data_IF_230338112204
#
_entry.id   IF_230338112204
#
_cell.length_a   1.000
_cell.length_b   1.000
_cell.length_c   1.000
_cell.angle_alpha   90.00
_cell.angle_beta   90.00
_cell.angle_gamma   90.00
#
_symmetry.space_group_name_H-M   'P 1'
#
loop_
_entity.id
_entity.type
_entity.pdbx_description
1 polymer ?
#
# COMPACT_ATOMS: atom_id res chain seq x y z
N UNK A 1 0.13 19.80 1.90
CA UNK A 1 -0.20 19.85 3.18
C UNK A 1 -0.84 18.40 3.70
N UNK A 2 -2.30 17.85 3.84
CA UNK A 2 -2.62 16.97 4.32
C UNK A 2 -2.57 15.43 3.17
N UNK A 3 -2.27 15.97 1.51
CA UNK A 3 -1.32 14.67 1.23
C UNK A 3 -0.27 14.54 1.84
N UNK A 4 1.07 14.97 2.43
CA UNK A 4 1.91 14.96 2.49
C UNK A 4 1.73 14.23 4.38
N UNK A 5 0.90 14.73 4.84
CA UNK A 5 0.60 14.51 6.34
C UNK A 5 0.26 12.75 6.13
N UNK A 6 -0.72 12.24 5.28
CA UNK A 6 -1.16 10.96 4.26
C UNK A 6 0.10 10.30 4.22
N UNK A 7 0.74 10.54 3.37
CA UNK A 7 1.30 10.21 2.29
C UNK A 7 2.70 9.69 3.15
N UNK A 8 3.23 10.47 4.44
CA UNK A 8 4.75 10.11 5.45
C UNK A 8 4.64 9.06 5.74
N UNK A 9 3.86 8.94 6.47
CA UNK A 9 3.51 7.15 7.82
C UNK A 9 3.90 6.47 6.51
N UNK A 10 3.27 6.35 5.27
CA UNK A 10 3.59 5.06 4.22
C UNK A 10 5.01 5.17 3.83
N UNK A 11 5.62 5.91 3.08
CA UNK A 11 7.10 6.41 2.79
C UNK A 11 7.67 5.87 3.84
N UNK A 12 7.26 6.25 5.38
CA UNK A 12 9.12 5.82 6.99
C UNK A 12 8.17 4.61 6.76
N UNK A 13 7.14 3.89 6.69
CA UNK A 13 6.78 1.86 7.26
C UNK A 13 7.38 1.22 6.14
N UNK A 14 7.48 1.80 4.41
CA UNK A 14 8.02 0.82 3.54
C UNK A 14 9.80 0.90 3.91
N UNK A 15 10.58 -0.30 3.68
CA UNK A 15 11.86 -0.55 4.30
C UNK A 15 12.68 0.17 2.96
N UNK A 16 12.59 1.91 2.69
CA UNK A 16 13.19 2.88 2.22
C UNK A 16 14.71 2.91 2.30
N UNK A 17 14.86 3.48 3.64
CA UNK A 17 15.76 3.67 4.86
C UNK A 17 16.44 2.74 5.77
N UNK A 18 15.74 1.38 5.71
CA UNK A 18 16.09 0.60 6.25
C UNK A 18 16.25 -0.80 5.95
N UNK A 19 16.63 -1.69 6.79
CA UNK A 19 16.42 -3.36 6.45
C UNK A 19 15.42 -3.46 7.09
N UNK A 20 14.68 -4.39 6.52
CA UNK A 20 13.29 -4.67 7.08
C UNK A 20 13.61 -6.21 7.99
N UNK A 21 15.05 -6.66 8.45
CA UNK A 21 15.30 -7.56 8.98
C UNK A 21 15.57 -7.34 10.11
N UNK A 22 16.42 -6.14 10.20
CA UNK A 22 16.62 -5.50 11.08
C UNK A 22 15.60 -4.66 11.92
N UNK A 23 14.47 -3.95 11.26
CA UNK A 23 13.35 -3.61 12.16
C UNK A 23 12.23 -4.73 13.29
N UNK A 24 11.86 -3.46 14.47
CA UNK A 24 11.31 -4.10 15.32
C UNK A 24 10.02 -4.80 14.52
N UNK A 25 9.77 -6.14 15.74
CA UNK A 25 8.53 -6.44 14.84
C UNK A 25 7.46 -6.07 14.66
N UNK A 26 6.95 -4.93 15.09
CA UNK A 26 5.78 -4.51 14.77
C UNK A 26 5.90 -3.15 13.42
N UNK A 27 7.09 -3.05 12.74
CA UNK A 27 7.32 -2.07 11.91
C UNK A 27 7.68 -2.97 11.11
N UNK A 28 7.95 -4.73 10.74
CA UNK A 28 7.91 -5.31 9.74
C UNK A 28 6.30 -5.92 9.79
N UNK A 29 5.34 -5.53 10.46
CA UNK A 29 3.78 -6.43 10.50
C UNK A 29 3.47 -4.78 9.27
N UNK A 30 3.61 -3.39 9.45
CA UNK A 30 3.21 -2.75 9.26
C UNK A 30 3.77 -2.52 7.68
N UNK A 31 5.03 -2.79 7.56
CA UNK A 31 5.63 -2.95 6.38
C UNK A 31 4.99 -3.86 5.61
N UNK A 32 4.70 -4.87 6.02
CA UNK A 32 4.08 -5.94 4.65
C UNK A 32 2.66 -5.72 4.26
N UNK A 33 1.87 -4.75 5.03
CA UNK A 33 0.76 -4.25 4.79
C UNK A 33 0.79 -3.16 4.11
N UNK A 34 1.91 -3.05 3.65
CA UNK A 34 2.63 -1.36 2.28
C UNK A 34 2.98 -2.07 1.46
N UNK A 35 1.87 -1.58 0.07
CA UNK A 35 2.09 -1.54 -1.20
C UNK A 35 3.80 -1.45 -1.33
N UNK A 36 4.15 -0.87 -0.82
CA UNK A 36 5.53 0.69 -1.46
C UNK A 36 7.13 -0.39 -0.81
N UNK A 37 6.24 -1.53 -0.23
CA UNK A 37 7.57 -2.75 0.45
C UNK A 37 7.85 -3.56 -0.52
N UNK A 38 6.84 -3.70 -1.45
CA UNK A 38 7.11 -4.92 -2.64
C UNK A 38 7.86 -4.00 -3.45
N UNK A 39 7.47 -3.51 -4.03
CA UNK A 39 8.58 -2.48 -5.12
C UNK A 39 9.43 -1.95 -4.62
N UNK A 40 9.88 -1.77 -3.64
CA UNK A 40 11.70 -1.31 -3.02
C UNK A 40 12.40 -3.12 -3.02
N UNK A 41 11.74 -4.04 -2.35
CA UNK A 41 12.10 -4.88 -2.92
C UNK A 41 12.51 -5.45 -3.72
N UNK A 42 11.19 -5.78 -4.70
CA UNK A 42 11.86 -6.26 -6.15
C UNK A 42 12.75 -5.16 -7.09
N UNK A 43 13.20 -3.72 -6.68
CA UNK A 43 14.05 -3.23 -7.13
C UNK A 43 15.52 -3.57 -6.65
N UNK A 44 15.38 -3.84 -4.87
CA UNK A 44 16.52 -4.78 -4.76
C UNK A 44 16.77 -5.78 -5.08
N UNK A 45 16.11 -6.48 -5.26
CA UNK A 45 15.91 -7.82 -5.75
C UNK A 45 14.78 -8.74 -6.06
N UNK A 46 14.98 -8.92 -7.53
CA UNK A 46 13.74 -9.07 -8.54
C UNK A 46 13.14 -10.31 -8.19
N UNK A 47 11.88 -10.37 -7.48
CA UNK A 47 11.02 -11.59 -7.49
C UNK A 47 9.79 -12.15 -8.29
N UNK A 48 9.77 -12.54 -8.83
CA UNK A 48 8.10 -13.17 -9.27
C UNK A 48 6.69 -12.90 -8.32
N UNK A 49 7.62 -12.90 -6.57
CA UNK A 49 6.39 -12.94 -5.89
C UNK A 49 6.28 -11.77 -5.02
N UNK A 50 7.00 -10.89 -5.42
CA UNK A 50 6.66 -9.07 -5.19
C UNK A 50 5.95 -8.47 -6.48
N UNK A 51 6.00 -8.94 -7.71
CA UNK A 51 4.89 -8.93 -8.46
C UNK A 51 3.56 -9.51 -8.21
N UNK A 52 3.44 -10.50 -7.77
CA UNK A 52 2.09 -10.99 -7.62
C UNK A 52 1.66 -10.57 -6.17
N UNK A 53 2.23 -9.88 -5.59
CA UNK A 53 1.69 -8.94 -4.71
C UNK A 53 1.03 -7.70 -4.56
N UNK A 54 2.36 -7.02 -5.29
CA UNK A 54 1.94 -5.89 -6.01
C UNK A 54 0.45 -6.28 -6.68
N UNK A 55 0.14 -6.56 -7.66
CA UNK A 55 -0.70 -7.42 -8.35
C UNK A 55 -2.32 -7.61 -7.47
N UNK A 56 -2.06 -8.42 -6.47
CA UNK A 56 -2.92 -8.50 -5.73
C UNK A 56 -3.22 -6.95 -4.98
N UNK A 57 -2.66 -5.82 -4.75
CA UNK A 57 -2.94 -4.73 -4.13
C UNK A 57 -4.03 -3.87 -5.04
N UNK A 58 -3.27 -4.04 -6.40
CA UNK A 58 -3.96 -3.35 -7.27
C UNK A 58 -5.14 -3.40 -7.36
N UNK A 59 -5.37 -4.88 -7.61
CA UNK A 59 -6.80 -5.75 -7.89
C UNK A 59 -7.60 -5.20 -6.71
N UNK A 60 -7.22 -5.29 -5.33
CA UNK A 60 -8.19 -4.80 -3.90
C UNK A 60 -8.29 -3.67 -4.17
N UNK A 61 -7.21 -2.51 -3.96
CA UNK A 61 -7.97 -1.20 -4.22
C UNK A 61 -8.86 -0.67 -5.39
N UNK A 62 -8.55 -1.51 -6.79
CA UNK A 62 -9.14 -1.27 -7.61
C UNK A 62 -10.87 -1.67 -7.27
N UNK A 63 -10.83 -2.61 -6.68
CA UNK A 63 -12.50 -3.30 -6.62
C UNK A 63 -13.22 -1.91 -5.67
N UNK A 64 -11.89 -1.73 -3.80
CA UNK A 64 -12.57 -1.27 -3.53
C UNK A 64 -12.85 0.19 -3.71
N UNK A 65 -12.01 0.68 -4.27
CA UNK A 65 -12.59 2.11 -5.10
C UNK A 65 -13.81 1.97 -5.52
N UNK A 66 -14.11 1.24 -6.85
CA UNK A 66 -15.45 0.84 -7.32
C UNK A 66 -16.84 0.71 -6.52
N UNK A 67 -16.02 -0.02 -5.35
CA UNK A 67 -17.00 -0.18 -4.50
C UNK A 67 -17.92 1.25 -3.66
N UNK A 68 -16.74 1.66 -3.48
CA UNK A 68 -16.60 2.88 -2.94
C UNK A 68 -17.33 4.11 -3.53
N UNK A 69 -17.16 4.26 -4.87
CA UNK A 69 -17.85 5.39 -5.69
C UNK A 69 -19.20 4.75 -5.98
N UNK A 70 -19.14 3.59 -6.39
CA UNK A 70 -20.93 2.86 -6.77
C UNK A 70 -21.84 3.18 -5.58
N UNK A 71 -20.92 3.42 -4.28
CA UNK A 71 -21.92 3.96 -3.13
C UNK A 71 -21.88 5.19 -2.87
N UNK A 72 -20.83 5.97 -2.92
CA UNK A 72 -21.21 7.51 -3.11
C UNK A 72 -22.18 8.13 -4.22
N UNK A 73 -22.26 7.59 -5.45
CA UNK A 73 -23.33 7.74 -6.66
C UNK A 73 -24.85 7.49 -6.42
N UNK A 74 -24.67 6.17 -5.68
CA UNK A 74 -26.12 6.24 -4.99
C UNK A 74 -26.82 6.99 -4.10
N UNK A 75 -25.78 7.90 -2.91
CA UNK A 75 -26.03 8.42 -2.17
C UNK A 75 -27.06 10.12 -2.74
N UNK A 76 -25.60 10.29 -3.81
CA UNK A 76 -26.28 11.74 -4.12
C UNK A 76 -27.14 11.90 -5.46
N UNK A 77 -27.74 10.13 -5.46
CA UNK A 77 -29.16 10.53 -6.26
C UNK A 77 -29.93 10.69 -5.43
N UNK A 78 -30.21 10.43 -4.26
CA UNK A 78 -31.37 10.47 -3.87
C UNK A 78 -31.35 12.34 -3.15
N UNK A 79 -30.77 13.03 -3.18
CA UNK A 79 -30.33 13.79 -2.55
C UNK A 79 -31.08 15.45 -3.64
#
# INVERSE_FOLDING_TARGET
MLATFTTLPVVLSAPLFYELSSAPAYLQVIARCNPLTYHVQWMRAPAAADIVFALLWVGTTTALARYALSRADRLSSER
#
